data_IF_973233678678
#
_entry.id   IF_973233678678
#
_cell.length_a   1.000
_cell.length_b   1.000
_cell.length_c   1.000
_cell.angle_alpha   90.00
_cell.angle_beta   90.00
_cell.angle_gamma   90.00
#
_symmetry.space_group_name_H-M   'P 1'
#
loop_
_entity.id
_entity.type
_entity.pdbx_description
1 polymer ?
#
# COMPACT_ATOMS: atom_id res chain seq x y z
N UNK A 1 17.08 -12.45 10.20
CA UNK A 1 17.48 -13.82 11.43
C UNK A 1 15.98 -14.12 11.73
N UNK A 2 15.74 -15.32 11.64
CA UNK A 2 14.68 -16.13 11.64
C UNK A 2 13.85 -16.53 13.07
N UNK A 3 12.69 -15.46 13.31
CA UNK A 3 12.30 -15.77 14.48
C UNK A 3 12.10 -16.83 15.16
N UNK A 4 12.45 -17.46 15.91
CA UNK A 4 12.07 -19.05 16.47
C UNK A 4 10.99 -18.89 17.09
N UNK A 5 10.13 -20.78 16.52
CA UNK A 5 8.80 -20.83 16.84
C UNK A 5 8.86 -20.69 18.48
N UNK A 6 9.77 -20.73 19.47
CA UNK A 6 9.75 -21.05 21.03
C UNK A 6 9.20 -19.29 21.10
N UNK A 7 9.69 -18.00 20.96
CA UNK A 7 9.57 -17.19 20.81
C UNK A 7 8.58 -16.96 20.59
N UNK A 8 8.08 -16.80 19.42
CA UNK A 8 6.83 -16.65 18.95
C UNK A 8 5.43 -17.21 19.89
N UNK A 9 5.48 -18.65 20.40
CA UNK A 9 4.62 -19.07 21.64
C UNK A 9 4.81 -17.86 22.49
N UNK A 10 5.64 -17.98 23.02
CA UNK A 10 5.94 -17.18 24.41
C UNK A 10 5.22 -15.86 24.05
N UNK A 11 5.45 -15.19 22.82
CA UNK A 11 5.46 -14.01 22.68
C UNK A 11 3.36 -13.98 23.16
N UNK A 12 2.86 -14.77 21.80
CA UNK A 12 1.58 -15.27 21.93
C UNK A 12 0.87 -15.04 23.27
N UNK A 13 1.93 -16.06 24.25
CA UNK A 13 1.23 -16.38 25.64
C UNK A 13 1.07 -15.00 26.28
N UNK A 14 1.96 -13.82 26.03
CA UNK A 14 2.17 -13.30 26.89
C UNK A 14 1.49 -12.12 27.21
N UNK A 15 0.81 -12.09 25.70
CA UNK A 15 -0.27 -11.35 24.94
C UNK A 15 -1.45 -12.16 25.06
N UNK A 16 -1.90 -13.13 25.16
CA UNK A 16 -3.03 -14.00 25.17
C UNK A 16 -3.89 -13.81 24.25
N UNK A 17 -3.18 -14.71 23.11
CA UNK A 17 -3.72 -15.35 21.62
C UNK A 17 -2.88 -16.39 20.99
N UNK A 18 -3.71 -16.40 20.69
CA UNK A 18 -3.12 -18.01 19.43
C UNK A 18 -1.95 -17.41 18.63
N UNK A 19 -0.92 -17.86 18.37
CA UNK A 19 -0.38 -18.06 17.67
C UNK A 19 -0.90 -17.47 16.00
N UNK A 20 -2.06 -18.28 15.59
CA UNK A 20 -2.14 -18.00 14.32
C UNK A 20 -3.27 -16.44 14.42
N UNK A 21 -3.73 -15.93 15.06
CA UNK A 21 -4.32 -14.73 15.44
C UNK A 21 -2.94 -13.43 15.63
N UNK A 22 -1.77 -14.07 16.30
CA UNK A 22 -0.83 -12.96 15.98
C UNK A 22 -0.10 -13.21 15.07
N UNK A 23 -0.27 -13.91 13.95
CA UNK A 23 0.41 -14.11 12.86
C UNK A 23 -0.32 -13.46 11.50
N UNK A 24 -1.56 -13.35 11.97
CA UNK A 24 -2.62 -13.07 10.81
C UNK A 24 -2.93 -11.75 11.85
N UNK A 25 -3.22 -11.03 12.33
CA UNK A 25 -2.71 -9.56 13.03
C UNK A 25 -1.27 -8.88 12.90
N UNK A 26 -0.42 -9.47 12.68
CA UNK A 26 1.19 -9.36 12.32
C UNK A 26 1.26 -9.00 10.57
N UNK A 27 0.73 -9.85 10.17
CA UNK A 27 0.32 -9.73 8.71
C UNK A 27 -0.18 -8.74 8.41
N UNK A 28 -1.98 -8.59 8.52
CA UNK A 28 -2.36 -7.45 8.43
C UNK A 28 -2.05 -5.66 9.00
N UNK A 29 -1.44 -5.88 10.01
CA UNK A 29 -0.76 -5.03 10.55
C UNK A 29 0.29 -4.73 9.50
N UNK A 30 1.30 -5.44 8.96
CA UNK A 30 1.92 -5.00 8.17
C UNK A 30 1.46 -4.52 6.73
N UNK A 31 0.77 -5.34 5.88
CA UNK A 31 0.14 -5.21 4.85
C UNK A 31 -0.76 -3.59 4.98
N UNK A 32 -1.47 -3.14 6.04
CA UNK A 32 -2.12 -2.03 6.39
C UNK A 32 -0.76 -0.74 6.01
N UNK A 33 0.05 -1.09 6.91
CA UNK A 33 1.45 0.29 6.76
C UNK A 33 2.04 0.39 5.65
N UNK A 34 2.35 -1.27 4.88
CA UNK A 34 2.76 -0.51 3.38
C UNK A 34 1.01 0.10 2.25
N UNK A 35 0.41 -0.32 2.58
CA UNK A 35 -0.56 0.41 1.86
C UNK A 35 -0.42 1.69 1.97
N UNK A 36 -0.34 2.07 3.15
CA UNK A 36 -0.59 3.58 4.02
C UNK A 36 0.12 4.01 3.80
N UNK A 37 2.21 3.74 3.26
CA UNK A 37 2.94 4.32 2.61
C UNK A 37 2.73 4.62 1.22
N UNK A 38 2.50 3.52 -0.07
CA UNK A 38 2.16 3.47 -1.31
C UNK A 38 0.81 4.88 -1.44
N UNK A 39 -0.65 4.67 -0.56
CA UNK A 39 -1.00 5.79 -0.98
C UNK A 39 -0.81 7.40 -0.37
N UNK A 40 0.12 6.96 0.54
CA UNK A 40 1.01 9.06 0.63
C UNK A 40 1.82 9.10 -0.39
N UNK A 41 2.75 8.25 -1.16
CA UNK A 41 3.65 8.74 -2.59
C UNK A 41 2.00 8.89 -3.55
N UNK A 42 1.38 8.47 -3.88
CA UNK A 42 0.27 8.82 -4.80
C UNK A 42 -0.09 10.07 -4.42
N UNK A 43 -0.46 10.23 -3.18
CA UNK A 43 -0.96 11.44 -2.80
C UNK A 43 -0.30 13.19 -2.87
N UNK A 44 0.98 12.60 -2.58
CA UNK A 44 1.91 13.72 -2.63
C UNK A 44 2.20 13.87 -4.62
N UNK A 45 2.09 12.93 -5.52
CA UNK A 45 2.12 13.15 -7.01
C UNK A 45 1.07 14.13 -7.15
N UNK A 46 -0.25 13.51 -6.62
CA UNK A 46 -1.42 14.10 -7.26
C UNK A 46 -1.78 15.28 -6.75
N UNK A 47 -1.15 15.95 -5.66
CA UNK A 47 -0.93 17.23 -5.26
C UNK A 47 0.04 18.37 -5.51
N UNK A 48 1.26 17.55 -6.04
CA UNK A 48 2.44 18.06 -6.88
C UNK A 48 1.58 19.09 -8.50
N UNK A 49 0.40 18.31 -9.03
CA UNK A 49 -0.50 18.47 -10.07
C UNK A 49 -1.88 18.97 -9.98
N UNK A 50 -1.81 19.27 -8.65
CA UNK A 50 -3.16 19.92 -8.13
C UNK A 50 -4.84 18.95 -8.82
N UNK A 51 -4.20 17.64 -8.76
CA UNK A 51 -5.44 16.88 -9.23
C UNK A 51 -5.92 15.53 -8.70
N UNK A 52 -6.66 15.07 -9.16
CA UNK A 52 -7.70 14.34 -8.23
C UNK A 52 -7.36 12.39 -8.45
N UNK A 53 -6.82 12.37 -9.78
CA UNK A 53 -6.65 11.29 -10.30
C UNK A 53 -5.86 11.18 -11.32
N UNK A 54 -5.11 9.77 -12.27
CA UNK A 54 -4.09 9.97 -12.70
C UNK A 54 -4.79 10.05 -14.43
N UNK A 55 -6.09 10.00 -14.28
CA UNK A 55 -7.18 9.84 -15.48
C UNK A 55 -6.91 11.43 -15.52
N UNK A 56 -6.85 12.53 -14.85
CA UNK A 56 -7.38 14.12 -14.83
C UNK A 56 -5.69 14.40 -15.11
N UNK A 57 -4.49 13.98 -14.40
CA UNK A 57 -3.49 14.19 -14.63
C UNK A 57 -2.79 13.98 -16.55
N UNK A 58 -3.15 13.03 -16.81
CA UNK A 58 -3.13 12.41 -18.41
C UNK A 58 -3.67 13.66 -19.33
N UNK A 59 -4.68 13.97 -18.85
CA UNK A 59 -5.80 14.67 -19.76
C UNK A 59 -5.26 16.15 -19.61
N UNK A 60 -4.92 16.47 -18.59
CA UNK A 60 -4.47 17.92 -18.59
C UNK A 60 -2.82 18.16 -19.40
N UNK A 61 -2.09 17.10 -19.11
CA UNK A 61 -0.71 16.41 -19.61
C UNK A 61 -1.31 17.01 -21.77
N UNK A 62 -1.70 16.13 -21.99
CA UNK A 62 -2.91 15.97 -23.05
C UNK A 62 -3.13 17.07 -23.77
N UNK A 63 -3.20 17.76 -23.23
CA UNK A 63 -3.80 19.32 -23.43
C UNK A 63 -2.86 20.59 -23.61
N UNK A 64 -2.02 19.84 -22.69
CA UNK A 64 -0.51 21.30 -22.55
C UNK A 64 -0.65 21.88 -21.56
N UNK A 65 -1.86 21.74 -20.40
CA UNK A 65 -2.04 22.66 -19.23
C UNK A 65 -0.98 22.42 -17.89
N UNK A 66 -0.21 20.71 -18.32
CA UNK A 66 0.86 20.54 -17.60
C UNK A 66 2.12 20.21 -18.36
N UNK A 67 3.25 20.64 -17.94
CA UNK A 67 4.57 20.29 -18.91
C UNK A 67 5.04 18.58 -19.14
N UNK A 68 4.93 18.29 -20.16
CA UNK A 68 4.86 16.85 -20.55
C UNK A 68 6.21 15.74 -19.70
N UNK A 69 7.14 16.72 -19.43
CA UNK A 69 8.33 16.47 -18.23
C UNK A 69 8.75 16.98 -17.01
N UNK A 70 8.27 16.92 -16.25
CA UNK A 70 8.26 15.09 -15.52
C UNK A 70 6.69 14.43 -15.50
N UNK A 71 6.06 15.05 -15.89
CA UNK A 71 4.46 14.97 -15.61
C UNK A 71 3.92 13.48 -16.50
N UNK A 72 5.07 12.90 -17.36
CA UNK A 72 4.42 11.55 -18.39
C UNK A 72 5.16 10.57 -17.10
N UNK A 73 6.37 10.79 -16.47
CA UNK A 73 7.06 9.84 -16.07
C UNK A 73 6.11 9.45 -13.86
N UNK A 74 5.68 10.59 -14.22
CA UNK A 74 4.94 10.99 -12.66
C UNK A 74 3.52 9.97 -12.48
N UNK A 75 3.23 10.14 -14.13
CA UNK A 75 2.16 9.19 -14.56
C UNK A 75 1.76 8.04 -14.32
N UNK A 76 3.58 7.29 -14.74
CA UNK A 76 3.96 5.94 -15.25
C UNK A 76 4.09 5.42 -13.38
N UNK A 77 4.66 6.24 -13.00
CA UNK A 77 4.75 5.81 -11.32
C UNK A 77 3.04 6.00 -10.52
N UNK A 78 2.51 6.69 -10.71
CA UNK A 78 1.31 6.73 -10.07
C UNK A 78 0.41 5.64 -10.55
N UNK A 79 0.16 5.18 -11.89
CA UNK A 79 -0.29 3.71 -12.07
C UNK A 79 0.48 2.81 -11.71
N UNK A 80 1.51 2.87 -11.35
CA UNK A 80 2.17 1.93 -10.35
C UNK A 80 1.62 1.43 -9.04
N UNK A 81 1.63 2.75 -8.15
CA UNK A 81 0.96 2.96 -7.04
C UNK A 81 0.02 2.71 -6.97
N UNK A 82 -1.40 3.10 -7.73
CA UNK A 82 -2.25 2.55 -7.80
C UNK A 82 -2.39 0.62 -7.92
N UNK A 83 -1.49 -0.11 -8.96
CA UNK A 83 -1.45 -1.15 -9.45
C UNK A 83 -0.85 -1.92 -8.01
N UNK A 84 -0.28 -1.24 -7.02
CA UNK A 84 0.80 -1.97 -5.67
C UNK A 84 -0.31 -1.53 -4.90
N UNK A 85 -1.40 -0.67 -4.69
CA UNK A 85 -2.16 -0.37 -3.64
C UNK A 85 -3.60 -1.56 -4.04
N UNK A 86 -3.81 -1.84 -5.16
CA UNK A 86 -4.82 -3.17 -5.50
C UNK A 86 -4.44 -4.63 -5.11
N UNK A 87 -3.39 -4.87 -4.87
CA UNK A 87 -2.30 -6.36 -4.75
C UNK A 87 -2.80 -6.18 -3.47
N UNK A 88 -1.86 -5.26 -2.69
CA UNK A 88 -2.55 -4.94 -1.04
C UNK A 88 -3.48 -5.46 -0.83
N UNK A 89 -4.58 -4.74 -1.60
CA UNK A 89 -5.81 -4.80 -0.80
C UNK A 89 -6.78 -6.26 -0.83
N UNK A 90 -6.13 -6.98 -2.27
CA UNK A 90 -6.78 -8.58 -2.65
C UNK A 90 -5.66 -9.20 -1.26
N UNK A 91 -4.61 -8.75 -0.88
CA UNK A 91 -3.69 -9.46 -0.12
C UNK A 91 -4.42 -9.16 1.21
N UNK A 92 -5.20 -8.31 1.55
CA UNK A 92 -5.58 -8.53 3.03
C UNK A 92 -6.55 -9.01 2.99
N UNK A 93 -7.72 -8.65 1.69
CA UNK A 93 -9.19 -9.51 1.77
C UNK A 93 -8.65 -11.11 2.04
N UNK A 94 -7.74 -11.59 1.28
CA UNK A 94 -7.24 -13.19 1.52
C UNK A 94 -6.65 -13.49 3.17
N UNK A 95 -6.12 -12.54 4.10
CA UNK A 95 -5.65 -12.79 4.90
C UNK A 95 -7.07 -12.56 6.00
N UNK A 96 -8.09 -11.42 5.67
CA UNK A 96 -9.29 -11.48 6.39
C UNK A 96 -10.22 -12.61 6.49
N UNK A 97 -10.28 -13.33 4.72
CA UNK A 97 -11.34 -14.14 4.61
C UNK A 97 -10.25 -15.64 5.20
N UNK A 98 -9.46 -15.85 5.98
CA UNK A 98 -8.74 -16.87 5.86
C UNK A 98 -8.85 -17.18 7.53
N UNK A 99 -8.60 -15.97 8.64
CA UNK A 99 -8.67 -15.96 9.70
C UNK A 99 -9.86 -15.99 10.10
#
# INVERSE_FOLDING_TARGET
>A
MPISKDAIKKIAEDIGVSVDELTASGLLAFLHEKRRKVILERLEILDRYDVASAVELENRIRNGEIDEHPAWDDLILLENLEAAIAVIDEDIKTVQKSA
#
